data_IF_053312960229
#
_entry.id   IF_053312960229
#
_cell.length_a   1.000
_cell.length_b   1.000
_cell.length_c   1.000
_cell.angle_alpha   90.00
_cell.angle_beta   90.00
_cell.angle_gamma   90.00
#
_symmetry.space_group_name_H-M   'P 1'
#
loop_
_entity.id
_entity.type
_entity.pdbx_description
1 polymer ?
#
# COMPACT_ATOMS: atom_id res chain seq x y z
N UNK A 1 14.15 11.96 3.13
CA UNK A 1 14.19 10.80 4.42
C UNK A 1 14.10 9.61 4.14
N UNK A 2 13.65 9.23 3.12
CA UNK A 2 13.45 7.57 2.36
C UNK A 2 15.24 7.18 2.66
N UNK A 3 16.00 7.92 1.95
CA UNK A 3 17.19 7.52 1.43
C UNK A 3 18.23 7.38 2.80
N UNK A 4 18.14 7.96 3.58
CA UNK A 4 18.45 7.71 5.19
C UNK A 4 17.83 6.53 5.54
N UNK A 5 16.70 6.57 5.67
CA UNK A 5 15.87 5.26 6.70
C UNK A 5 15.97 3.95 5.65
N UNK A 6 16.16 3.63 4.21
CA UNK A 6 16.80 2.09 3.51
C UNK A 6 18.26 2.46 3.33
N UNK A 7 19.49 3.61 3.86
CA UNK A 7 20.55 2.93 4.41
C UNK A 7 21.10 3.07 5.44
N UNK A 8 19.86 2.60 6.54
CA UNK A 8 20.20 2.58 7.32
C UNK A 8 19.29 1.26 8.06
N UNK A 9 18.44 1.52 9.28
CA UNK A 9 17.65 0.55 9.62
C UNK A 9 16.42 -0.02 8.91
N UNK A 10 16.22 0.13 7.81
CA UNK A 10 15.69 -0.48 6.91
C UNK A 10 16.47 -0.94 5.35
N UNK A 11 17.52 -1.19 5.76
CA UNK A 11 18.12 -1.30 3.81
C UNK A 11 17.84 -3.12 3.26
N UNK A 12 16.62 -3.48 3.04
CA UNK A 12 15.92 -4.03 2.08
C UNK A 12 15.24 -3.18 1.00
N UNK A 13 15.72 -3.96 -0.06
CA UNK A 13 14.94 -3.57 -1.90
C UNK A 13 13.72 -3.32 -1.27
N UNK A 14 12.51 -3.73 -0.65
CA UNK A 14 11.53 -3.65 -0.31
C UNK A 14 11.10 -1.96 -0.26
N UNK A 15 11.71 -1.98 0.80
CA UNK A 15 11.84 -0.34 1.16
C UNK A 15 12.08 0.79 0.58
N UNK A 16 13.60 0.74 -0.39
CA UNK A 16 13.98 1.33 -1.22
C UNK A 16 13.02 1.59 -2.48
N UNK A 17 12.58 0.40 -3.27
CA UNK A 17 11.56 0.63 -3.90
C UNK A 17 10.43 1.06 -3.60
N UNK A 18 9.60 0.88 -2.66
CA UNK A 18 8.21 1.01 -2.58
C UNK A 18 8.37 2.45 -1.60
N UNK A 19 8.85 2.60 -0.46
CA UNK A 19 9.54 3.83 -0.12
C UNK A 19 9.60 5.25 -1.17
N UNK A 20 10.73 4.88 -2.09
CA UNK A 20 10.56 5.60 -3.57
C UNK A 20 9.19 6.39 -4.19
N UNK A 21 8.74 5.26 -4.86
CA UNK A 21 7.23 5.27 -5.26
C UNK A 21 6.34 6.20 -4.45
N UNK A 22 6.41 5.87 -3.32
CA UNK A 22 5.05 6.67 -2.40
C UNK A 22 5.54 8.19 -2.04
N UNK A 23 7.31 8.07 -1.90
CA UNK A 23 7.61 9.53 -2.07
C UNK A 23 7.91 10.52 -2.77
N UNK A 24 8.08 10.04 -4.36
CA UNK A 24 7.79 10.79 -5.39
C UNK A 24 6.39 11.02 -5.43
N UNK A 25 5.18 10.14 -5.47
CA UNK A 25 3.86 9.78 -5.31
C UNK A 25 3.84 9.45 -7.14
N UNK A 26 4.84 8.37 -7.56
CA UNK A 26 4.67 7.32 -8.93
C UNK A 26 4.11 6.62 -8.63
N UNK A 27 2.65 6.83 -9.10
CA UNK A 27 2.02 4.99 -9.07
C UNK A 27 2.03 4.55 -10.60
N UNK A 28 2.34 5.29 -11.72
CA UNK A 28 2.03 4.46 -12.98
C UNK A 28 3.79 5.14 -13.51
N UNK A 29 3.87 3.89 -14.25
CA UNK A 29 2.84 2.64 -14.91
C UNK A 29 3.02 1.81 -13.70
N UNK A 30 2.02 0.58 -13.53
CA UNK A 30 1.98 -0.16 -12.51
C UNK A 30 2.87 -1.31 -12.83
N UNK A 31 3.98 -1.51 -11.37
CA UNK A 31 4.76 -3.01 -11.64
C UNK A 31 3.15 -4.16 -11.05
N UNK A 32 2.85 -4.10 -9.81
CA UNK A 32 1.94 -4.67 -9.58
C UNK A 32 0.73 -3.85 -9.25
N UNK A 33 -0.84 -3.96 -10.04
CA UNK A 33 -1.84 -2.95 -9.77
C UNK A 33 -2.62 -3.41 -8.30
N UNK A 34 -2.88 -2.22 -8.11
CA UNK A 34 -3.68 -2.07 -6.40
C UNK A 34 -4.76 -3.16 -6.13
N UNK A 35 -5.58 -3.39 -7.56
CA UNK A 35 -6.41 -4.51 -7.54
C UNK A 35 -6.20 -6.04 -7.41
N UNK A 36 -4.77 -6.67 -8.04
CA UNK A 36 -4.27 -7.76 -7.57
C UNK A 36 -3.56 -7.48 -6.04
N UNK A 37 -3.24 -6.76 -5.44
CA UNK A 37 -2.67 -6.32 -4.28
C UNK A 37 -4.23 -6.59 -3.55
N UNK A 38 -5.38 -6.38 -3.54
CA UNK A 38 -6.71 -6.74 -2.64
C UNK A 38 -6.77 -7.55 -3.19
N UNK A 39 -7.14 -8.59 -4.00
CA UNK A 39 -7.19 -9.83 -4.04
C UNK A 39 -6.25 -10.78 -2.99
N UNK A 40 -4.49 -10.62 -3.50
CA UNK A 40 -3.58 -11.42 -2.54
C UNK A 40 -4.12 -11.14 -0.36
N UNK A 41 -4.75 -10.02 -0.57
CA UNK A 41 -5.15 -9.30 1.14
C UNK A 41 -6.26 -10.05 1.34
N UNK A 42 -7.30 -10.70 0.30
CA UNK A 42 -8.48 -10.94 0.46
C UNK A 42 -8.03 -12.88 0.88
N UNK A 43 -6.98 -13.09 -0.17
CA UNK A 43 -6.99 -15.00 -0.27
C UNK A 43 -5.94 -14.75 1.40
N UNK A 44 -5.29 -14.06 1.13
CA UNK A 44 -4.42 -13.97 3.24
C UNK A 44 -5.31 -14.23 4.50
N UNK A 45 -6.47 -13.01 4.12
CA UNK A 45 -7.28 -12.99 5.40
C UNK A 45 -8.00 -14.46 5.34
N UNK A 46 -8.85 -14.86 4.58
CA UNK A 46 -9.53 -16.01 3.90
C UNK A 46 -8.78 -17.44 4.67
N UNK A 47 -7.20 -17.29 4.28
CA UNK A 47 -6.67 -18.60 5.14
C UNK A 47 -6.58 -18.39 6.85
N UNK A 48 -6.04 -17.08 7.19
CA UNK A 48 -5.76 -16.79 8.17
C UNK A 48 -7.07 -16.77 9.49
N UNK A 49 -8.57 -16.62 8.43
CA UNK A 49 -9.64 -17.17 9.26
C UNK A 49 -10.09 -18.75 9.58
N UNK A 50 -9.64 -19.16 7.96
CA UNK A 50 -9.81 -21.10 8.32
C UNK A 50 -8.37 -21.54 9.67
N UNK A 51 -7.93 -20.49 9.88
CA UNK A 51 -6.76 -21.04 10.86
C UNK A 51 -7.23 -20.77 12.35
N UNK A 52 -8.31 -19.54 12.43
CA UNK A 52 -8.37 -18.85 13.38
C UNK A 52 -7.32 -18.18 14.23
N UNK A 53 -6.16 -17.39 12.99
CA UNK A 53 -5.15 -16.32 13.06
C UNK A 53 -5.65 -14.90 13.47
N UNK A 54 -5.83 -14.10 14.09
CA UNK A 54 -6.29 -13.24 13.57
C UNK A 54 -5.04 -11.87 13.23
N UNK A 55 -5.32 -11.07 11.69
CA UNK A 55 -4.64 -10.50 11.15
C UNK A 55 -5.15 -8.98 11.01
N UNK A 56 -4.62 -8.03 11.89
CA UNK A 56 -5.17 -6.71 12.53
C UNK A 56 -4.69 -5.66 11.32
N UNK A 57 -3.51 -5.95 10.87
CA UNK A 57 -2.50 -5.00 9.76
C UNK A 57 -3.15 -6.19 8.51
N UNK A 58 -3.53 -6.86 8.21
CA UNK A 58 -4.24 -7.44 7.34
C UNK A 58 -5.33 -6.79 6.97
N UNK A 59 -6.53 -6.92 7.79
CA UNK A 59 -7.70 -6.31 7.91
C UNK A 59 -7.90 -5.08 7.67
N UNK A 60 -6.96 -4.04 8.15
CA UNK A 60 -6.09 -2.42 7.78
C UNK A 60 -5.98 -2.41 6.50
N UNK A 61 -5.29 -3.44 5.96
CA UNK A 61 -5.13 -3.52 4.73
C UNK A 61 -6.23 -3.81 3.97
N UNK A 62 -7.14 -4.48 4.23
CA UNK A 62 -8.08 -4.91 3.45
C UNK A 62 -9.43 -3.55 3.08
N UNK A 63 -8.77 -2.68 4.11
CA UNK A 63 -10.23 -1.60 4.16
C UNK A 63 -9.24 -0.48 3.57
N UNK A 64 -8.21 -0.47 3.25
CA UNK A 64 -7.24 0.54 2.84
C UNK A 64 -7.44 0.25 1.25
N UNK A 65 -7.10 -1.25 0.45
CA UNK A 65 -7.29 -1.11 -0.98
C UNK A 65 -8.97 -1.01 -0.92
N UNK A 66 -9.65 -1.23 -0.20
CA UNK A 66 -11.36 -1.42 -0.75
C UNK A 66 -11.46 0.33 -0.77
N UNK A 67 -11.16 1.39 -0.20
CA UNK A 67 -10.97 2.24 -0.45
C UNK A 67 -9.97 3.48 -1.61
N UNK A 68 -9.28 2.42 -1.65
CA UNK A 68 -8.15 3.07 -2.83
C UNK A 68 -9.07 2.71 -4.15
N UNK A 69 -9.52 1.30 -4.37
CA UNK A 69 -10.59 0.98 -5.29
C UNK A 69 -11.67 1.89 -5.44
N UNK A 70 -12.34 2.08 -4.42
CA UNK A 70 -13.72 3.50 -4.27
C UNK A 70 -13.67 4.62 -5.17
N UNK A 71 -12.15 5.18 -5.24
CA UNK A 71 -11.95 6.08 -5.68
C UNK A 71 -10.84 6.20 -6.35
N UNK A 72 -11.03 5.06 -7.66
CA UNK A 72 -10.75 4.51 -8.60
C UNK A 72 -9.22 4.17 -9.14
N UNK A 73 -8.08 3.89 -7.56
CA UNK A 73 -7.18 3.82 -7.93
C UNK A 73 -7.01 2.34 -8.37
N UNK A 74 -7.53 1.59 -8.89
CA UNK A 74 -7.50 -0.27 -9.64
C UNK A 74 -6.18 -0.62 -10.34
N UNK A 75 -5.87 0.65 -11.03
CA UNK A 75 -4.95 0.53 -12.30
C UNK A 75 -3.85 0.92 -11.67
N UNK A 76 -3.78 1.33 -10.66
CA UNK A 76 -2.02 2.12 -9.99
C UNK A 76 -1.64 1.20 -9.42
N UNK A 77 -0.42 1.55 -9.22
CA UNK A 77 0.68 0.33 -8.45
C UNK A 77 -0.12 0.06 -6.93
N UNK A 78 -0.42 -0.80 -6.26
CA UNK A 78 -0.34 -0.85 -5.07
C UNK A 78 0.56 0.02 -3.92
N UNK A 79 1.71 0.16 -4.70
CA UNK A 79 2.10 1.11 -3.10
C UNK A 79 1.33 2.44 -3.62
N UNK A 80 0.56 3.27 -4.33
CA UNK A 80 -0.73 4.06 -4.21
C UNK A 80 -1.22 4.14 -2.74
N UNK A 81 -1.48 3.02 -1.80
CA UNK A 81 -2.01 2.81 -0.31
C UNK A 81 -1.25 3.50 0.42
N UNK A 82 0.15 4.06 0.18
CA UNK A 82 1.11 4.83 1.19
C UNK A 82 0.72 6.18 0.86
N UNK A 83 -0.19 6.64 -0.11
CA UNK A 83 -0.79 8.14 -0.40
C UNK A 83 -1.93 8.29 0.55
N UNK A 84 -2.18 7.04 1.01
CA UNK A 84 -3.87 7.10 1.63
C UNK A 84 -3.36 7.76 3.40
N UNK A 85 -2.13 8.14 3.55
CA UNK A 85 -1.87 8.66 4.96
C UNK A 85 -1.46 10.07 5.05
N UNK A 86 -1.18 10.26 3.97
CA UNK A 86 -1.55 11.88 3.32
C UNK A 86 -2.56 12.42 3.25
N UNK A 87 -3.76 11.95 3.15
CA UNK A 87 -5.06 12.44 2.41
C UNK A 87 -5.64 12.36 4.38
N UNK A 88 -5.85 11.28 4.98
CA UNK A 88 -6.20 11.08 6.29
C UNK A 88 -5.72 12.34 7.27
N UNK A 89 -4.22 12.91 6.71
CA UNK A 89 -4.00 14.02 7.65
C UNK A 89 -4.18 15.38 6.98
N UNK A 90 -4.94 15.75 5.95
CA UNK A 90 -5.45 16.70 5.05
C UNK A 90 -4.28 17.25 4.20
N UNK A 91 -3.44 16.80 3.75
CA UNK A 91 -2.07 16.72 3.10
C UNK A 91 -3.25 17.10 1.67
N UNK A 92 -3.14 18.32 1.08
CA UNK A 92 -3.43 18.89 -0.53
C UNK A 92 -3.07 18.49 -1.51
N UNK A 93 -2.25 18.10 -1.38
CA UNK A 93 -0.99 17.50 -2.36
C UNK A 93 -1.45 16.48 -3.09
N UNK A 94 -1.78 15.71 -1.59
CA UNK A 94 -1.84 14.05 -1.78
C UNK A 94 -2.77 13.39 -2.98
N UNK A 95 -2.41 12.62 -4.14
CA UNK A 95 -2.27 12.16 -5.18
C UNK A 95 -4.04 11.86 -4.71
N UNK A 96 -4.65 11.76 -5.93
CA UNK A 96 -6.18 11.08 -6.05
C UNK A 96 -6.16 9.30 -5.90
#
# INVERSE_FOLDING_TARGET
YVELLTATIFPAPAYATYGGLIAAKQFEPAAFTAALGFKDVRLALAAAESLRVPMPLGSLLHDRFLRLLAEGGESLDWSALGGLAGRDAGDARAPA
#
